data_IF_424700396305
#
_entry.id   IF_424700396305
#
_cell.length_a   1.000
_cell.length_b   1.000
_cell.length_c   1.000
_cell.angle_alpha   90.00
_cell.angle_beta   90.00
_cell.angle_gamma   90.00
#
_symmetry.space_group_name_H-M   'P 1'
#
loop_
_entity.id
_entity.type
_entity.pdbx_description
1 polymer ?
#
# COMPACT_ATOMS: atom_id res chain seq x y z
N UNK A 1 14.84 4.20 1.49
CA UNK A 1 13.63 3.94 0.31
C UNK A 1 13.81 4.95 -0.72
N UNK A 2 13.05 4.62 -1.58
CA UNK A 2 12.48 5.91 -2.91
C UNK A 2 10.90 6.12 -2.38
N UNK A 3 10.38 7.25 -2.34
CA UNK A 3 9.16 7.53 -2.09
C UNK A 3 8.55 8.66 -3.26
N UNK A 4 7.17 8.98 -3.44
CA UNK A 4 7.08 9.84 -4.09
C UNK A 4 6.16 10.90 -3.06
N UNK A 5 5.93 10.38 -2.09
CA UNK A 5 5.54 11.58 -1.12
C UNK A 5 5.36 10.63 0.39
N UNK A 6 5.29 11.80 1.25
CA UNK A 6 4.87 10.86 2.91
C UNK A 6 3.58 11.44 3.23
N UNK A 7 2.45 11.37 4.02
CA UNK A 7 1.89 12.12 4.76
C UNK A 7 1.55 11.54 6.00
N UNK A 8 2.12 12.18 7.11
CA UNK A 8 2.04 11.58 8.57
C UNK A 8 1.03 11.58 9.46
N UNK A 9 -0.35 12.08 9.02
CA UNK A 9 -1.49 11.52 9.15
C UNK A 9 -2.77 11.77 7.72
N UNK A 10 -2.76 10.47 7.50
CA UNK A 10 -3.98 10.37 6.40
C UNK A 10 -5.29 9.73 7.77
N UNK A 11 -6.49 9.82 7.02
CA UNK A 11 -7.59 9.63 7.54
C UNK A 11 -8.61 9.17 6.42
N UNK A 12 -8.13 9.18 5.41
CA UNK A 12 -8.53 9.25 4.02
C UNK A 12 -8.58 7.50 3.97
N UNK A 13 -7.17 6.63 3.71
CA UNK A 13 -7.58 5.61 3.16
C UNK A 13 -7.13 4.29 4.11
N UNK A 14 -7.63 4.39 5.25
CA UNK A 14 -7.92 3.49 6.07
C UNK A 14 -8.47 4.16 7.55
N UNK A 15 -9.50 3.07 8.17
CA UNK A 15 -10.34 3.12 9.07
C UNK A 15 -9.53 3.68 9.92
N UNK A 16 -8.24 3.31 10.40
CA UNK A 16 -7.56 4.35 11.58
C UNK A 16 -7.06 5.69 10.81
N UNK A 17 -6.19 6.20 12.11
CA UNK A 17 -5.43 7.45 11.80
C UNK A 17 -4.24 6.50 10.98
N UNK A 18 -3.44 6.99 9.83
CA UNK A 18 -2.32 6.47 9.33
C UNK A 18 -1.50 7.30 8.95
N UNK A 19 -0.14 6.70 8.96
CA UNK A 19 0.66 7.19 8.09
C UNK A 19 0.86 6.34 6.38
N UNK A 20 0.79 7.48 5.76
CA UNK A 20 0.69 7.20 4.03
C UNK A 20 2.11 7.50 3.35
N UNK A 21 2.23 6.39 2.91
CA UNK A 21 3.37 6.43 1.90
C UNK A 21 3.23 6.18 0.74
N UNK A 22 3.54 7.45 0.11
CA UNK A 22 3.68 7.15 -1.80
C UNK A 22 4.61 6.39 -2.19
N UNK A 23 4.54 5.12 -2.81
CA UNK A 23 4.87 4.35 -3.40
C UNK A 23 5.83 4.72 -4.71
N UNK A 24 7.27 4.58 -5.43
CA UNK A 24 7.97 5.28 -6.20
C UNK A 24 7.39 4.96 -7.44
N UNK A 25 7.04 3.57 -7.78
CA UNK A 25 7.21 3.22 -9.30
C UNK A 25 5.21 2.50 -9.68
N UNK A 26 5.07 2.32 -10.74
CA UNK A 26 3.70 1.77 -10.98
C UNK A 26 4.42 1.30 -12.42
N UNK A 27 3.34 -0.10 -12.85
CA UNK A 27 3.84 -0.58 -14.15
C UNK A 27 2.67 0.21 -15.11
N UNK A 28 1.25 0.43 -14.52
CA UNK A 28 0.40 0.99 -15.14
C UNK A 28 -0.45 0.07 -15.47
N UNK A 29 -0.51 -1.40 -15.19
CA UNK A 29 -1.07 -2.59 -15.08
C UNK A 29 -2.50 -2.22 -15.63
N UNK A 30 -3.12 -1.33 -14.69
CA UNK A 30 -4.69 -0.79 -14.70
C UNK A 30 -5.28 -0.26 -16.00
N UNK A 31 -4.06 0.69 -16.81
CA UNK A 31 -4.51 1.37 -17.83
C UNK A 31 -4.65 0.64 -18.82
N UNK A 32 -3.05 -0.37 -18.65
CA UNK A 32 -3.28 -1.44 -20.02
C UNK A 32 -4.31 -2.30 -19.98
N UNK A 33 -4.88 -2.79 -19.14
CA UNK A 33 -5.83 -3.89 -18.75
C UNK A 33 -7.18 -2.78 -19.40
N UNK A 34 -7.77 -1.57 -18.96
CA UNK A 34 -8.43 -0.66 -19.43
C UNK A 34 -8.61 -0.50 -21.09
N UNK A 35 -7.38 -0.36 -21.37
CA UNK A 35 -6.93 0.07 -22.99
C UNK A 35 -7.26 1.94 -22.68
N UNK A 36 -7.15 2.28 -21.67
CA UNK A 36 -6.86 3.99 -21.39
C UNK A 36 -6.16 4.30 -20.23
N UNK A 37 -5.82 5.30 -20.74
CA UNK A 37 -4.71 6.19 -19.72
C UNK A 37 -5.73 6.65 -18.74
N UNK A 38 -5.97 6.51 -17.70
CA UNK A 38 -7.53 6.81 -16.70
C UNK A 38 -7.02 6.33 -15.33
N UNK A 39 -5.88 6.26 -14.81
CA UNK A 39 -5.23 5.80 -13.17
C UNK A 39 -5.37 7.29 -12.76
N UNK A 40 -5.83 7.20 -11.70
CA UNK A 40 -6.08 8.28 -10.94
C UNK A 40 -4.81 9.05 -10.01
N UNK A 41 -3.50 8.11 -10.43
CA UNK A 41 -2.39 8.68 -9.87
C UNK A 41 -1.35 8.62 -11.25
N UNK A 42 -1.96 8.81 -12.03
CA UNK A 42 -1.27 8.63 -13.32
C UNK A 42 0.26 10.56 -12.96
N UNK A 43 -0.30 11.79 -12.83
CA UNK A 43 0.08 12.80 -12.25
C UNK A 43 1.09 12.56 -11.20
N UNK A 44 1.46 11.59 -10.13
CA UNK A 44 1.57 11.14 -8.70
C UNK A 44 3.41 10.84 -9.66
N UNK A 45 3.33 9.92 -11.03
CA UNK A 45 4.29 9.12 -11.15
C UNK A 45 5.33 10.11 -11.90
N UNK A 46 4.79 11.61 -12.57
CA UNK A 46 5.71 12.39 -12.67
C UNK A 46 6.18 12.91 -11.58
N UNK A 47 5.88 12.93 -10.39
CA UNK A 47 6.73 13.83 -9.30
C UNK A 47 8.36 13.30 -9.07
N UNK A 48 9.08 14.36 -8.90
CA UNK A 48 10.39 13.83 -8.15
C UNK A 48 10.28 12.55 -6.74
N UNK A 49 11.52 11.30 -7.07
CA UNK A 49 11.41 10.58 -6.16
C UNK A 49 12.09 11.62 -4.88
N UNK A 50 11.70 11.28 -3.42
CA UNK A 50 12.59 11.67 -2.43
C UNK A 50 13.42 10.22 -1.52
N UNK A 51 14.11 10.63 -1.32
CA UNK A 51 15.28 9.69 -0.92
C UNK A 51 14.79 9.41 0.95
N UNK A 52 14.16 8.72 1.47
CA UNK A 52 14.00 8.46 2.89
C UNK A 52 15.03 6.91 3.70
N UNK A 53 15.45 7.32 4.58
CA UNK A 53 15.79 6.52 5.35
C UNK A 53 14.79 5.90 5.57
N UNK A 54 14.84 4.25 5.60
CA UNK A 54 13.51 3.55 6.60
C UNK A 54 13.51 3.56 7.87
N UNK A 55 14.94 3.13 8.76
CA UNK A 55 14.77 3.63 9.87
C UNK A 55 14.03 4.62 10.44
N UNK A 56 14.68 6.15 9.99
CA UNK A 56 13.76 7.26 10.15
C UNK A 56 12.88 7.64 10.07
N UNK A 57 12.11 6.86 8.72
CA UNK A 57 10.51 6.38 8.69
C UNK A 57 9.56 5.66 9.63
N UNK A 58 10.37 4.70 10.26
CA UNK A 58 9.67 3.82 10.86
C UNK A 58 10.10 4.74 12.41
N UNK A 59 10.77 5.07 12.96
CA UNK A 59 11.40 6.14 13.89
C UNK A 59 9.71 7.45 13.68
N UNK A 60 9.52 8.08 13.00
CA UNK A 60 8.85 9.23 12.99
C UNK A 60 7.33 8.62 13.16
N UNK A 61 7.26 7.64 12.26
CA UNK A 61 6.00 6.88 12.54
C UNK A 61 5.43 6.52 13.85
N UNK A 62 6.46 5.90 14.75
CA UNK A 62 6.47 5.29 15.91
C UNK A 62 5.87 6.59 16.66
N UNK A 63 6.57 7.53 16.87
CA UNK A 63 6.93 9.14 17.58
C UNK A 63 5.64 9.88 17.31
N UNK A 64 4.83 9.52 16.61
CA UNK A 64 3.53 10.10 15.85
C UNK A 64 2.31 9.11 17.18
N UNK A 65 2.04 10.33 18.12
CA UNK A 65 1.44 9.59 19.00
C UNK A 65 -0.33 9.65 18.42
N UNK A 66 -0.51 9.90 17.16
CA UNK A 66 -2.46 9.86 16.12
C UNK A 66 -2.30 8.78 15.62
N UNK A 67 -1.78 7.96 15.10
CA UNK A 67 -1.26 7.27 13.91
C UNK A 67 -1.29 5.76 14.41
N UNK A 68 -1.93 4.66 14.34
CA UNK A 68 -1.97 3.39 14.79
C UNK A 68 -2.06 2.69 13.27
N UNK A 69 -1.55 2.77 12.33
CA UNK A 69 -1.54 2.19 11.00
C UNK A 69 -0.61 2.93 9.72
N UNK A 70 0.18 2.28 9.16
CA UNK A 70 1.30 2.77 7.92
C UNK A 70 0.02 2.07 6.56
N UNK A 71 -0.12 3.15 5.79
CA UNK A 71 -0.39 2.30 4.79
C UNK A 71 0.57 2.67 3.17
N UNK A 72 0.78 2.12 2.62
CA UNK A 72 0.95 2.21 1.08
C UNK A 72 0.20 2.40 -0.14
N UNK A 73 0.46 2.92 -0.91
CA UNK A 73 -0.15 3.03 -2.33
C UNK A 73 0.43 4.45 -2.97
N UNK A 74 -0.78 5.11 -3.71
CA UNK A 74 -0.46 5.71 -4.39
C UNK A 74 -0.24 5.38 -5.90
N UNK A 75 1.53 4.90 -6.13
CA UNK A 75 1.69 3.95 -6.99
C UNK A 75 2.02 2.64 -7.11
N UNK A 76 2.08 1.72 -6.96
CA UNK A 76 2.42 0.37 -7.13
C UNK A 76 3.04 -0.02 -6.08
N UNK A 77 3.15 -0.70 -4.91
CA UNK A 77 3.84 -1.17 -3.80
C UNK A 77 4.75 -2.64 -4.15
N UNK A 78 4.02 -3.47 -5.31
CA UNK A 78 4.66 -4.66 -5.04
C UNK A 78 5.53 -4.91 -6.75
N UNK A 79 5.34 -3.06 -7.18
CA UNK A 79 6.73 -2.97 -8.20
C UNK A 79 7.61 -2.57 -7.78
N UNK A 80 7.97 -2.61 -6.35
CA UNK A 80 9.11 -2.17 -5.45
C UNK A 80 9.14 -3.01 -4.61
N UNK A 81 9.25 -4.17 -4.36
CA UNK A 81 8.44 -5.49 -3.70
C UNK A 81 9.92 -4.98 -2.38
N UNK A 82 10.82 -4.89 -2.15
CA UNK A 82 11.81 -5.12 -1.39
C UNK A 82 11.74 -3.88 -0.52
N UNK A 83 11.42 -2.66 -1.56
CA UNK A 83 11.17 -1.69 -0.20
C UNK A 83 9.74 -1.97 0.96
N UNK A 84 8.75 -2.69 0.54
CA UNK A 84 7.90 -2.92 1.58
C UNK A 84 8.34 -4.12 2.67
N UNK A 85 9.29 -5.41 2.13
CA UNK A 85 9.67 -6.11 3.07
C UNK A 85 10.52 -5.33 3.97
N UNK A 86 11.58 -4.44 3.53
CA UNK A 86 12.34 -3.82 4.22
C UNK A 86 12.18 -2.96 5.45
N UNK A 87 11.11 -2.24 4.89
CA UNK A 87 10.32 -1.25 6.00
C UNK A 87 9.26 -2.22 6.90
N UNK A 88 8.59 -3.21 6.77
CA UNK A 88 7.88 -4.18 7.47
C UNK A 88 8.87 -4.98 8.78
N UNK A 89 10.01 -5.35 8.11
CA UNK A 89 10.71 -6.16 8.80
C UNK A 89 11.20 -5.36 9.62
N UNK A 90 11.45 -3.85 9.27
CA UNK A 90 12.30 -2.97 10.18
C UNK A 90 11.12 -2.82 11.79
N UNK A 91 9.74 -2.68 11.19
CA UNK A 91 9.14 -1.81 11.86
C UNK A 91 8.47 -3.02 12.81
N UNK A 92 8.42 -4.13 13.04
CA UNK A 92 7.99 -5.62 13.09
C UNK A 92 9.03 -6.32 13.93
N UNK A 93 10.41 -6.58 13.22
CA UNK A 93 11.86 -6.67 13.87
C UNK A 93 12.97 -5.84 14.91
N UNK A 94 13.00 -4.96 14.57
CA UNK A 94 13.31 -3.56 15.02
C UNK A 94 12.65 -3.07 15.98
N UNK A 95 11.42 -2.31 16.03
CA UNK A 95 10.90 -1.82 16.48
C UNK A 95 9.57 -2.36 17.47
N UNK A 96 9.81 -3.88 17.54
CA UNK A 96 8.88 -4.66 17.50
C UNK A 96 7.35 -3.89 17.87
N UNK A 97 6.97 -3.00 16.89
CA UNK A 97 5.49 -2.65 16.65
C UNK A 97 4.52 -3.60 15.63
N UNK A 98 3.13 -3.83 15.80
CA UNK A 98 2.52 -4.86 15.46
C UNK A 98 1.02 -3.83 14.98
N UNK A 99 1.29 -2.56 15.09
CA UNK A 99 0.10 -1.91 14.03
C UNK A 99 -0.33 -2.11 13.03
N UNK A 100 -1.23 -1.92 12.70
CA UNK A 100 -1.99 -2.37 10.96
C UNK A 100 -0.87 -1.92 9.76
N UNK A 101 -0.58 -2.44 9.16
CA UNK A 101 -0.07 -2.27 7.86
C UNK A 101 -0.81 -2.38 6.78
N UNK A 102 -1.10 -1.34 5.71
CA UNK A 102 -1.97 -1.71 4.76
C UNK A 102 -1.42 -1.70 3.70
N UNK A 103 -1.70 -2.21 2.82
CA UNK A 103 -1.02 -2.29 0.87
C UNK A 103 -1.88 -1.84 0.19
N UNK A 104 -1.65 -1.37 -1.08
CA UNK A 104 -2.56 -1.14 -1.94
C UNK A 104 -2.24 -1.51 -3.43
N UNK A 105 -2.61 -2.60 -3.97
CA UNK A 105 -2.33 -2.72 -4.93
C UNK A 105 -3.30 -3.00 -5.77
N UNK A 106 -2.74 -2.65 -7.43
CA UNK A 106 -3.61 -3.46 -8.52
C UNK A 106 -3.48 -4.52 -8.94
N UNK A 107 -2.95 -5.77 -8.16
CA UNK A 107 -2.40 -7.14 -8.61
C UNK A 107 -4.03 -7.82 -7.85
N UNK A 108 -3.99 -8.71 -8.54
CA UNK A 108 -4.76 -9.76 -7.85
C UNK A 108 -3.73 -10.64 -7.15
N UNK A 109 -4.80 -10.91 -6.05
CA UNK A 109 -3.80 -12.05 -5.03
C UNK A 109 -3.17 -13.25 -5.75
N UNK A 110 -3.67 -14.17 -6.86
CA UNK A 110 -3.43 -14.70 -7.32
C UNK A 110 -1.90 -14.42 -8.35
N UNK A 111 -1.98 -13.51 -8.70
CA UNK A 111 -1.17 -13.01 -9.39
C UNK A 111 0.23 -12.70 -8.45
N UNK A 112 0.08 -12.30 -7.59
CA UNK A 112 0.87 -12.49 -6.43
C UNK A 112 1.78 -13.97 -5.95
N UNK A 113 0.88 -14.53 -6.05
CA UNK A 113 1.07 -15.98 -5.83
C UNK A 113 2.15 -16.27 -6.34
N UNK A 114 1.85 -16.55 -7.99
CA UNK A 114 2.79 -16.67 -9.01
C UNK A 114 3.44 -15.94 -9.41
N UNK A 115 3.26 -14.55 -9.24
CA UNK A 115 4.73 -14.22 -9.73
C UNK A 115 5.87 -13.43 -8.96
N UNK A 116 5.39 -13.59 -7.44
CA UNK A 116 5.93 -12.72 -6.14
C UNK A 116 5.87 -13.62 -5.35
N UNK A 117 5.41 -15.03 -5.17
CA UNK A 117 5.26 -15.82 -3.92
C UNK A 117 6.24 -15.76 -2.96
N UNK A 118 7.46 -15.76 -2.67
CA UNK A 118 8.33 -16.10 -1.74
C UNK A 118 8.15 -14.72 -0.99
N UNK A 119 8.00 -13.47 -2.14
CA UNK A 119 8.00 -11.96 -1.55
C UNK A 119 6.50 -11.73 -0.68
N UNK A 120 5.54 -12.37 -1.26
CA UNK A 120 4.22 -11.94 -1.08
C UNK A 120 4.19 -12.87 0.40
N UNK A 121 4.25 -14.50 0.66
CA UNK A 121 4.22 -15.06 1.56
C UNK A 121 5.14 -14.58 3.11
N UNK A 122 6.31 -13.72 2.75
CA UNK A 122 7.09 -13.17 3.48
C UNK A 122 6.35 -11.90 4.40
N UNK A 123 5.58 -11.14 3.49
CA UNK A 123 5.12 -9.79 4.12
C UNK A 123 3.94 -10.74 4.65
N UNK A 124 3.26 -11.41 4.57
CA UNK A 124 1.41 -12.08 5.02
C UNK A 124 1.64 -12.97 6.18
N UNK A 125 2.60 -13.38 6.42
CA UNK A 125 3.39 -14.12 7.40
C UNK A 125 3.37 -13.21 8.97
N UNK A 126 3.59 -11.66 8.87
CA UNK A 126 3.61 -11.26 9.97
C UNK A 126 2.38 -10.26 10.33
N UNK A 127 2.34 -10.16 11.64
CA UNK A 127 0.78 -9.93 11.80
C UNK A 127 0.49 -8.44 11.35
N UNK A 128 -1.22 -8.41 11.46
CA UNK A 128 -2.03 -7.43 11.29
C UNK A 128 -1.54 -6.77 9.46
N UNK A 129 -1.10 -7.59 8.65
CA UNK A 129 -1.27 -7.37 7.27
C UNK A 129 -2.55 -7.14 6.76
N UNK A 130 -2.77 -5.70 6.48
CA UNK A 130 -4.20 -5.86 5.05
C UNK A 130 -3.27 -5.55 3.96
N UNK A 131 -4.21 -6.27 2.98
CA UNK A 131 -3.59 -6.10 1.44
C UNK A 131 -5.43 -5.56 0.28
N UNK A 132 -4.90 -4.36 0.21
CA UNK A 132 -6.13 -4.30 -0.94
C UNK A 132 -5.72 -4.51 -2.40
N UNK A 133 -6.26 -5.42 -2.38
CA UNK A 133 -6.18 -6.28 -3.89
C UNK A 133 -7.25 -5.36 -5.19
N UNK A 134 -6.86 -5.80 -6.43
CA UNK A 134 -7.82 -5.95 -7.71
C UNK A 134 -6.96 -4.19 -8.06
N UNK A 135 -7.83 -4.53 -9.70
CA UNK A 135 -7.40 -3.14 -10.66
C UNK A 135 -7.99 -1.69 -10.17
N UNK A 136 -7.74 -1.08 -10.13
CA UNK A 136 -8.68 0.22 -10.96
C UNK A 136 -9.50 0.11 -12.04
N UNK A 137 -10.40 0.02 -11.88
CA UNK A 137 -11.59 0.76 -13.30
C UNK A 137 -12.91 1.78 -13.11
N UNK A 138 -12.45 2.45 -14.00
CA UNK A 138 -12.72 3.99 -14.01
C UNK A 138 -14.09 4.35 -13.95
N UNK A 139 -14.88 2.64 -14.67
CA UNK A 139 -16.30 2.70 -14.66
C UNK A 139 -17.16 1.72 -13.68
N UNK A 140 -16.41 0.96 -12.57
CA UNK A 140 -16.66 0.03 -11.28
C UNK A 140 -17.73 0.73 -10.78
N UNK A 141 -18.36 0.13 -10.29
CA UNK A 141 -19.49 0.25 -9.31
C UNK A 141 -18.86 0.39 -7.91
N UNK A 142 -18.57 1.47 -7.32
CA UNK A 142 -18.22 1.70 -5.58
C UNK A 142 -19.13 0.86 -4.98
N UNK A 143 -18.68 0.31 -3.89
CA UNK A 143 -18.75 -0.14 -2.72
C UNK A 143 -17.64 0.51 -1.38
N UNK A 144 -18.74 0.17 -0.20
CA UNK A 144 -18.05 -0.08 1.04
C UNK A 144 -17.44 -1.30 1.57
N UNK A 145 -16.10 -1.41 2.01
CA UNK A 145 -15.03 -2.54 2.28
C UNK A 145 -14.95 -2.47 4.02
N UNK A 146 -15.56 -3.47 4.47
CA UNK A 146 -15.73 -3.66 5.65
C UNK A 146 -13.81 -3.73 6.31
N UNK A 147 -13.39 -4.13 5.56
CA UNK A 147 -11.78 -4.66 6.29
C UNK A 147 -11.41 -3.59 6.45
N UNK A 148 -11.22 -2.56 5.06
CA UNK A 148 -10.57 -1.14 5.05
C UNK A 148 -11.11 0.02 5.84
N UNK A 149 -12.46 -0.44 5.82
CA UNK A 149 -13.65 0.71 6.26
C UNK A 149 -13.54 1.97 5.71
N UNK A 150 -13.16 1.96 4.39
CA UNK A 150 -13.51 3.00 3.07
C UNK A 150 -14.04 2.34 1.81
N UNK A 151 -14.55 3.50 1.21
CA UNK A 151 -15.13 3.47 -0.11
C UNK A 151 -14.59 3.02 -0.98
N UNK A 152 -14.16 1.70 -1.68
CA UNK A 152 -13.72 1.07 -3.15
C UNK A 152 -14.12 2.22 -4.28
N UNK A 153 -13.73 1.98 -5.68
CA UNK A 153 -14.09 2.92 -6.69
C UNK A 153 -14.77 1.76 -7.52
N UNK A 154 -14.35 0.55 -7.67
CA UNK A 154 -14.91 -0.52 -8.12
C UNK A 154 -14.86 -1.98 -7.42
N UNK A 155 -16.22 -2.50 -7.65
CA UNK A 155 -16.67 -4.01 -7.02
C UNK A 155 -15.86 -5.35 -7.17
N UNK A 156 -14.38 -5.18 -8.11
CA UNK A 156 -13.65 -6.08 -8.28
C UNK A 156 -11.99 -5.48 -7.28
N UNK A 157 -12.23 -4.49 -6.27
CA UNK A 157 -11.66 -4.24 -5.35
C UNK A 157 -11.45 -5.13 -3.88
N UNK A 158 -10.76 -5.47 -3.34
CA UNK A 158 -11.40 -5.51 -1.99
C UNK A 158 -10.49 -5.43 -0.88
N UNK A 159 -10.46 -5.40 0.39
CA UNK A 159 -9.16 -5.47 1.41
C UNK A 159 -9.37 -7.07 1.90
N UNK A 160 -8.35 -7.67 2.09
CA UNK A 160 -8.12 -8.86 2.77
C UNK A 160 -7.03 -8.84 4.02
N UNK A 161 -7.40 -9.15 5.19
CA UNK A 161 -6.54 -9.09 6.33
C UNK A 161 -5.58 -10.43 5.95
N UNK A 162 -4.47 -10.75 6.83
CA UNK A 162 -3.51 -11.87 6.79
C UNK A 162 -3.26 -11.75 8.78
N UNK A 163 -2.99 -13.00 9.44
CA UNK A 163 -2.90 -13.11 10.73
C UNK A 163 -2.99 -11.99 11.77
#
# INVERSE_FOLDING_TARGET
MLVKGIADEDFVNYKKPSMYIAMPKCSFKCDRENGCSMCQNSSLAQEPDISVSIKDLVRRYIENPITKAVVFGGLEPFDTPDMLVLFITCLREQFECDDDVVIYTGYLEEELELTMGAIYHKITQYPNIIIKFGRFRPYGTPHFDEVLGVKLVSNNQYGKRFN
#
